data_IF_301151706211
#
_entry.id   IF_301151706211
#
_cell.length_a   1.000
_cell.length_b   1.000
_cell.length_c   1.000
_cell.angle_alpha   90.00
_cell.angle_beta   90.00
_cell.angle_gamma   90.00
#
_symmetry.space_group_name_H-M   'P 1'
#
loop_
_entity.id
_entity.type
_entity.pdbx_description
1 polymer ?
#
# COMPACT_ATOMS: atom_id res chain seq x y z
N UNK A 1 8.06 9.12 12.71
CA UNK A 1 9.34 8.05 12.74
C UNK A 1 10.13 8.54 11.44
N UNK A 2 11.75 8.69 11.86
CA UNK A 2 12.07 9.02 10.51
C UNK A 2 12.17 8.05 9.42
N UNK A 3 12.31 8.34 8.04
CA UNK A 3 12.26 7.69 6.76
C UNK A 3 13.47 6.60 6.80
N UNK A 4 13.23 5.25 6.37
CA UNK A 4 13.93 4.03 6.53
C UNK A 4 14.34 2.97 5.48
N UNK A 5 15.49 2.69 5.28
CA UNK A 5 15.76 1.61 4.16
C UNK A 5 15.20 0.51 4.61
N UNK A 6 14.32 -0.30 3.72
CA UNK A 6 13.61 -1.54 3.96
C UNK A 6 14.63 -2.38 3.11
N UNK A 7 14.99 -2.52 2.06
CA UNK A 7 16.31 -3.75 1.58
C UNK A 7 16.56 -2.88 0.02
N UNK A 8 17.65 -3.02 -0.33
CA UNK A 8 18.46 -2.56 -1.62
C UNK A 8 17.35 -1.26 -1.71
N UNK A 9 16.74 -1.18 -3.05
CA UNK A 9 15.81 -0.21 -3.65
C UNK A 9 14.41 0.33 -2.81
N UNK A 10 14.21 -0.36 -1.99
CA UNK A 10 12.65 0.00 -0.95
C UNK A 10 12.88 0.60 -0.32
N UNK A 11 12.08 1.40 0.03
CA UNK A 11 11.98 2.45 1.44
C UNK A 11 11.01 2.26 2.09
N UNK A 12 10.44 3.34 3.22
CA UNK A 12 9.30 3.43 3.90
C UNK A 12 9.80 5.15 4.09
N UNK A 13 8.84 5.66 3.97
CA UNK A 13 8.22 7.27 4.48
C UNK A 13 6.95 7.34 5.14
N UNK A 14 6.58 8.24 5.28
CA UNK A 14 4.93 8.30 5.85
C UNK A 14 5.31 8.27 7.57
N UNK A 15 4.28 7.50 8.01
CA UNK A 15 3.97 7.33 9.52
C UNK A 15 3.92 5.63 10.22
N UNK A 16 3.84 5.35 11.23
CA UNK A 16 3.91 4.47 11.52
C UNK A 16 3.44 4.08 12.95
N UNK A 17 2.56 3.00 12.76
CA UNK A 17 1.43 3.14 14.03
C UNK A 17 0.82 4.23 14.77
N UNK A 18 0.42 4.98 13.76
CA UNK A 18 -0.75 6.23 13.53
C UNK A 18 -1.84 5.41 12.62
N UNK A 19 -3.13 5.75 13.25
CA UNK A 19 -4.58 5.24 13.14
C UNK A 19 -5.05 6.38 11.97
N UNK A 20 -4.60 7.32 11.78
CA UNK A 20 -4.79 8.61 11.08
C UNK A 20 -3.87 8.88 9.88
N UNK A 21 -3.15 7.77 9.70
CA UNK A 21 -1.83 7.80 8.44
C UNK A 21 -1.32 6.63 8.00
N UNK A 22 -0.68 5.85 7.13
CA UNK A 22 -0.25 5.23 6.68
C UNK A 22 1.11 5.10 6.61
N UNK A 23 2.18 3.74 6.58
CA UNK A 23 3.30 3.98 5.83
C UNK A 23 2.98 3.80 4.07
N UNK A 24 3.84 4.79 3.53
CA UNK A 24 3.93 4.84 2.53
C UNK A 24 5.29 4.45 2.35
N UNK A 25 5.61 3.38 1.23
CA UNK A 25 6.98 2.60 0.72
C UNK A 25 7.10 3.06 -0.91
N UNK A 26 8.31 3.53 -1.02
CA UNK A 26 9.07 3.67 -2.31
C UNK A 26 9.79 2.44 -2.90
N UNK A 27 9.43 2.56 -4.14
CA UNK A 27 10.50 1.56 -5.03
C UNK A 27 11.62 2.57 -6.12
N UNK A 28 12.90 2.54 -5.82
CA UNK A 28 13.62 3.22 -6.49
C UNK A 28 14.02 2.17 -7.42
N UNK A 29 13.83 2.45 -8.43
CA UNK A 29 13.83 1.79 -10.07
C UNK A 29 15.09 2.60 -10.80
N UNK A 30 15.67 3.41 -9.91
CA UNK A 30 16.92 4.17 -10.72
C UNK A 30 16.36 5.61 -11.77
N UNK A 31 15.41 5.34 -12.93
CA UNK A 31 15.05 5.86 -13.62
C UNK A 31 13.53 6.44 -13.51
N UNK A 32 13.12 5.54 -12.13
CA UNK A 32 11.78 6.38 -11.54
C UNK A 32 11.26 5.86 -10.11
N UNK A 33 11.00 6.80 -9.46
CA UNK A 33 10.27 5.91 -7.83
C UNK A 33 8.63 5.92 -8.29
N UNK A 34 8.28 4.28 -7.78
CA UNK A 34 6.94 4.33 -7.50
C UNK A 34 6.80 4.45 -6.45
N UNK A 35 5.50 4.99 -5.78
CA UNK A 35 5.10 4.73 -4.24
C UNK A 35 4.06 3.81 -4.08
N UNK A 36 3.72 2.86 -3.63
CA UNK A 36 2.53 2.15 -2.42
C UNK A 36 1.87 3.19 -1.84
N UNK A 37 0.70 3.56 -2.03
CA UNK A 37 -0.05 4.21 -0.68
C UNK A 37 0.54 5.86 -1.07
N UNK A 38 -0.30 6.60 -0.23
CA UNK A 38 0.27 7.99 -0.12
C UNK A 38 -0.27 9.09 0.93
N UNK A 39 -0.41 8.51 2.03
CA UNK A 39 -0.62 8.91 3.30
C UNK A 39 -2.30 9.92 3.18
N UNK A 40 -1.91 10.30 4.44
CA UNK A 40 -3.59 10.92 4.88
C UNK A 40 -3.36 12.23 3.87
N UNK A 41 -4.82 12.68 4.09
CA UNK A 41 -4.98 14.51 3.52
C UNK A 41 -4.14 15.07 4.17
N UNK A 42 -2.94 15.67 3.51
CA UNK A 42 -2.11 16.74 4.43
C UNK A 42 -0.76 16.38 4.50
N UNK A 43 -0.46 15.02 4.16
CA UNK A 43 0.68 14.65 4.13
C UNK A 43 1.88 14.28 3.22
N UNK A 44 1.42 15.68 2.42
CA UNK A 44 2.35 15.69 1.15
C UNK A 44 3.26 16.06 1.14
N UNK A 45 3.72 17.15 1.95
CA UNK A 45 4.96 17.86 2.47
C UNK A 45 5.70 17.13 2.84
N UNK A 46 5.27 16.43 3.88
CA UNK A 46 5.96 15.60 4.84
C UNK A 46 6.80 14.10 4.04
N UNK A 47 5.19 13.91 2.82
CA UNK A 47 5.58 12.82 2.29
C UNK A 47 7.36 12.89 1.45
N UNK A 48 7.18 14.31 0.50
CA UNK A 48 8.33 14.91 -0.43
C UNK A 48 9.66 15.06 0.95
N UNK A 49 9.35 15.54 1.85
CA UNK A 49 10.71 16.23 3.07
C UNK A 49 11.46 14.65 3.36
N UNK A 50 10.37 13.27 3.30
CA UNK A 50 11.07 12.06 3.88
C UNK A 50 11.78 11.92 2.26
N UNK A 51 11.13 11.36 1.01
CA UNK A 51 12.39 11.47 -0.11
C UNK A 51 13.07 11.76 -0.59
N UNK A 52 13.20 13.44 0.26
CA UNK A 52 14.29 14.14 0.09
C UNK A 52 15.41 14.18 1.09
N UNK A 53 15.04 13.41 2.05
CA UNK A 53 15.74 13.13 3.44
C UNK A 53 16.83 11.46 3.00
N UNK A 54 16.03 10.50 1.97
CA UNK A 54 16.99 9.55 1.23
C UNK A 54 17.96 10.51 0.15
N UNK A 55 17.64 11.58 -0.04
CA UNK A 55 18.07 11.44 -1.28
C UNK A 55 17.29 10.96 -2.40
N UNK A 56 16.30 10.77 -2.28
CA UNK A 56 15.39 10.76 -3.62
C UNK A 56 15.25 11.49 -4.13
N UNK A 57 14.87 11.83 -5.24
CA UNK A 57 14.20 13.17 -6.06
C UNK A 57 12.68 13.11 -6.12
N UNK A 58 11.50 14.19 -5.35
CA UNK A 58 10.10 13.81 -5.68
C UNK A 58 9.85 13.97 -7.18
N UNK A 59 10.40 14.40 -7.67
CA UNK A 59 10.11 14.76 -9.43
C UNK A 59 10.22 13.34 -10.29
N UNK A 60 10.87 12.66 -9.78
CA UNK A 60 11.25 11.04 -10.21
C UNK A 60 10.06 9.97 -9.76
N UNK A 61 9.00 10.67 -8.80
CA UNK A 61 8.07 10.10 -8.66
C UNK A 61 6.69 9.83 -9.82
N UNK A 62 7.03 8.99 -10.58
CA UNK A 62 6.08 8.49 -12.01
C UNK A 62 4.80 7.83 -11.73
N UNK A 63 4.67 7.20 -10.46
CA UNK A 63 3.53 6.29 -10.49
C UNK A 63 3.19 6.10 -8.63
N UNK A 64 2.04 5.90 -8.18
CA UNK A 64 1.18 5.19 -7.23
C UNK A 64 0.49 4.37 -7.40
N UNK A 65 1.30 3.37 -6.93
CA UNK A 65 0.19 2.18 -6.71
C UNK A 65 -0.87 2.32 -5.51
N UNK A 66 -2.31 2.14 -5.27
CA UNK A 66 -3.13 2.22 -4.28
C UNK A 66 -3.71 0.71 -4.06
N UNK A 67 -3.14 0.67 -2.63
CA UNK A 67 -3.73 -0.59 -1.90
C UNK A 67 -5.29 -0.34 -2.10
N UNK A 68 -5.50 0.42 -1.18
CA UNK A 68 -6.93 0.41 -1.60
C UNK A 68 -7.60 1.98 -1.28
N UNK A 69 -9.02 2.09 -0.98
CA UNK A 69 -8.95 4.29 -1.16
C UNK A 69 -9.43 4.20 -0.05
N UNK A 70 -9.12 3.88 1.35
CA UNK A 70 -9.33 5.03 2.26
C UNK A 70 -8.32 5.99 2.53
N UNK A 71 -8.78 7.37 2.73
CA UNK A 71 -8.49 8.46 3.08
C UNK A 71 -7.27 8.39 3.55
N UNK A 72 -6.49 7.70 4.38
CA UNK A 72 -5.28 7.54 4.66
C UNK A 72 -3.80 7.24 3.59
N UNK A 73 -4.78 6.55 2.95
CA UNK A 73 -3.83 5.55 1.45
C UNK A 73 -3.59 6.30 0.83
N UNK A 74 -4.73 7.33 0.39
CA UNK A 74 -4.89 8.04 -0.91
C UNK A 74 -4.65 9.85 -0.72
N UNK A 75 -4.55 10.07 0.47
CA UNK A 75 -4.34 11.21 0.57
C UNK A 75 -3.91 12.58 0.29
N UNK A 76 -2.84 12.19 -0.28
CA UNK A 76 -2.05 13.03 -1.02
C UNK A 76 -1.99 12.85 -2.51
N UNK A 77 -2.72 11.77 -2.72
CA UNK A 77 -2.31 11.37 -4.43
C UNK A 77 -2.74 13.06 -5.53
N UNK A 78 -3.76 13.38 -5.32
CA UNK A 78 -4.27 14.86 -6.16
C UNK A 78 -2.99 15.56 -6.49
N UNK A 79 -2.33 16.12 -4.76
CA UNK A 79 -0.99 16.69 -5.11
C UNK A 79 0.55 16.19 -5.92
N UNK A 80 0.69 14.81 -5.31
CA UNK A 80 1.62 14.16 -6.36
C UNK A 80 1.19 14.44 -7.64
N UNK A 81 0.01 13.90 -8.21
CA UNK A 81 -0.48 14.28 -9.50
C UNK A 81 0.09 15.68 -10.34
N UNK A 82 -0.71 16.55 -9.31
CA UNK A 82 -0.59 17.91 -9.82
C UNK A 82 0.91 18.81 -9.98
N UNK A 83 1.53 18.47 -9.08
CA UNK A 83 3.18 18.47 -8.57
C UNK A 83 3.95 18.20 -9.89
N UNK A 84 3.93 16.63 -9.71
CA UNK A 84 4.88 15.84 -10.63
C UNK A 84 4.23 15.01 -12.26
N UNK A 85 2.94 15.35 -12.37
CA UNK A 85 2.36 14.38 -13.37
C UNK A 85 2.42 12.66 -13.27
N UNK A 86 2.72 12.88 -11.53
CA UNK A 86 2.49 11.40 -10.85
C UNK A 86 1.27 10.50 -11.43
N UNK A 87 1.48 9.03 -12.28
CA UNK A 87 -0.05 8.29 -12.79
C UNK A 87 -0.22 7.62 -11.59
N UNK A 88 -1.96 7.27 -10.99
CA UNK A 88 -2.42 6.97 -10.07
C UNK A 88 -2.70 5.67 -10.70
N UNK A 89 -2.85 4.47 -10.06
CA UNK A 89 -2.98 3.24 -10.40
C UNK A 89 -3.21 2.33 -9.61
N UNK A 90 -4.95 1.90 -9.46
CA UNK A 90 -5.79 1.28 -7.96
C UNK A 90 -6.61 0.03 -9.25
N UNK A 91 -7.32 -0.96 -8.31
CA UNK A 91 -8.41 -1.64 -8.64
C UNK A 91 -9.17 -1.11 -9.03
N UNK A 92 -10.03 -1.58 -10.08
CA UNK A 92 -10.88 -1.03 -10.57
C UNK A 92 -12.67 -0.63 -9.36
N UNK A 93 -12.63 -1.63 -8.57
CA UNK A 93 -13.69 -1.37 -7.71
C UNK A 93 -13.32 -0.34 -6.58
N UNK A 94 -12.37 -0.07 -6.06
CA UNK A 94 -11.95 1.18 -5.86
C UNK A 94 -11.43 2.58 -6.80
N UNK A 95 -11.53 2.78 -7.86
CA UNK A 95 -11.28 3.69 -8.51
C UNK A 95 -12.87 4.48 -8.32
N UNK A 96 -13.96 4.47 -8.30
CA UNK A 96 -14.80 5.95 -7.86
C UNK A 96 -14.65 5.96 -6.55
N UNK A 97 -14.25 5.95 -5.89
CA UNK A 97 -14.19 5.93 -4.39
C UNK A 97 -12.39 7.14 -4.49
N UNK A 98 -12.03 7.04 -4.99
CA UNK A 98 -10.75 7.77 -5.62
C UNK A 98 -10.77 9.10 -6.27
N UNK A 99 -12.12 8.86 -7.61
CA UNK A 99 -12.09 9.73 -8.30
C UNK A 99 -13.55 10.90 -8.07
N UNK A 100 -13.99 10.02 -6.75
CA UNK A 100 -15.48 11.08 -6.21
C UNK A 100 -15.09 11.39 -4.84
N UNK A 101 -14.02 10.62 -4.04
CA UNK A 101 -14.31 11.22 -2.42
C UNK A 101 -15.69 10.57 -1.93
N UNK A 102 -16.12 9.53 -2.34
CA UNK A 102 -17.76 8.82 -2.03
C UNK A 102 -17.18 7.40 -1.45
N UNK A 103 -17.38 7.30 -0.05
CA UNK A 103 -16.70 6.11 0.63
C UNK A 103 -15.74 5.88 1.05
N UNK A 104 -14.44 6.91 0.92
CA UNK A 104 -13.12 7.32 1.65
C UNK A 104 -13.11 7.05 3.17
N UNK A 105 -14.15 7.65 3.62
CA UNK A 105 -14.70 7.61 5.35
C UNK A 105 -13.27 9.05 5.35
N UNK A 106 -13.34 9.63 4.67
CA UNK A 106 -12.54 11.61 4.72
C UNK A 106 -13.27 11.89 6.02
N UNK A 107 -14.53 12.35 5.47
CA UNK A 107 -15.70 13.12 6.32
C UNK A 107 -15.98 12.56 7.60
N UNK A 108 -15.89 11.45 7.90
CA UNK A 108 -16.01 10.50 9.28
C UNK A 108 -15.08 11.30 10.33
N UNK A 109 -14.09 11.46 9.90
CA UNK A 109 -12.88 12.20 10.46
C UNK A 109 -12.94 13.94 9.94
N UNK A 110 -13.72 14.39 9.28
CA UNK A 110 -13.92 15.79 9.36
C UNK A 110 -12.26 16.43 8.31
N UNK A 111 -11.70 15.64 7.36
CA UNK A 111 -10.77 15.50 6.47
C UNK A 111 -11.79 15.78 5.22
N UNK A 112 -10.64 16.82 4.44
CA UNK A 112 -11.34 17.57 2.96
C UNK A 112 -10.55 16.10 2.08
N UNK A 113 -11.04 15.30 1.35
CA UNK A 113 -10.37 14.72 0.33
C UNK A 113 -10.26 15.29 -1.12
N UNK A 114 -9.71 15.56 -1.38
CA UNK A 114 -9.23 16.04 -2.88
C UNK A 114 -9.21 14.94 -3.93
N UNK A 115 -10.37 14.71 -4.99
CA UNK A 115 -10.67 13.43 -5.57
C UNK A 115 -9.32 13.93 -6.89
N UNK A 116 -9.02 12.58 -7.43
CA UNK A 116 -8.19 12.70 -9.22
C UNK A 116 -8.43 11.40 -9.30
N UNK A 117 -7.87 11.35 -10.49
CA UNK A 117 -8.36 10.58 -11.62
C UNK A 117 -7.38 9.26 -11.32
N UNK A 118 -7.99 8.01 -11.92
CA UNK A 118 -7.47 6.72 -11.89
C UNK A 118 -6.79 6.59 -13.47
N UNK A 119 -5.31 6.21 -13.60
CA UNK A 119 -5.09 6.32 -15.03
C UNK A 119 -4.93 5.09 -15.54
N UNK A 120 -5.23 4.26 -14.87
CA UNK A 120 -4.62 2.60 -14.46
C UNK A 120 -5.81 2.05 -13.66
N UNK A 121 -6.37 1.12 -14.27
CA UNK A 121 -7.59 0.51 -13.49
C UNK A 121 -7.23 -0.93 -13.24
N UNK A 122 -6.93 -1.84 -12.23
CA UNK A 122 -6.35 -3.25 -12.15
C UNK A 122 -7.32 -4.00 -11.87
N UNK A 123 -7.46 -5.13 -12.16
CA UNK A 123 -7.82 -6.12 -11.81
C UNK A 123 -7.53 -6.98 -10.84
N UNK A 124 -6.35 -7.49 -10.94
CA UNK A 124 -5.57 -8.12 -10.01
C UNK A 124 -4.78 -9.30 -10.66
N UNK A 125 -3.38 -9.55 -10.33
CA UNK A 125 -2.94 -10.52 -11.81
C UNK A 125 -1.93 -10.03 -12.51
N UNK A 126 -2.30 -8.73 -12.83
CA UNK A 126 -1.18 -8.16 -13.12
C UNK A 126 0.33 -8.09 -12.76
N UNK A 127 1.37 -8.03 -14.24
CA UNK A 127 2.77 -7.67 -13.58
C UNK A 127 3.44 -6.51 -14.00
N UNK A 128 3.34 -5.50 -13.50
CA UNK A 128 3.82 -4.38 -13.79
C UNK A 128 5.26 -3.97 -14.18
N UNK A 129 5.75 -3.51 -15.19
CA UNK A 129 7.04 -3.24 -15.23
C UNK A 129 7.26 -1.99 -14.33
N UNK A 130 8.39 -2.07 -13.89
CA UNK A 130 9.15 -0.48 -13.06
C UNK A 130 10.72 -0.75 -13.07
N UNK A 131 11.12 0.43 -14.23
CA UNK A 131 12.02 0.24 -14.68
C UNK A 131 12.99 -1.50 -14.90
N UNK A 132 13.35 -1.90 -14.31
CA UNK A 132 14.81 -3.41 -14.01
C UNK A 132 13.27 -4.10 -13.63
N UNK A 133 12.25 -3.76 -12.68
CA UNK A 133 11.93 -4.82 -11.72
C UNK A 133 10.46 -5.11 -12.34
N UNK A 134 9.83 -5.80 -11.76
CA UNK A 134 8.39 -6.99 -12.23
C UNK A 134 7.51 -6.58 -11.16
N UNK A 135 6.72 -6.14 -10.88
CA UNK A 135 5.94 -5.94 -9.61
C UNK A 135 5.05 -6.90 -9.75
N UNK A 136 4.42 -7.85 -8.94
CA UNK A 136 2.89 -8.44 -9.38
C UNK A 136 2.15 -7.67 -8.56
N UNK A 137 0.39 -7.87 -9.28
CA UNK A 137 -0.19 -7.08 -8.23
C UNK A 137 -0.99 -8.67 -7.87
N UNK A 138 -1.48 -8.42 -6.76
CA UNK A 138 -2.22 -9.23 -6.10
C UNK A 138 -3.81 -9.04 -5.45
N UNK A 139 -4.94 -9.51 -5.69
CA UNK A 139 -6.26 -9.06 -5.23
C UNK A 139 -6.06 -9.81 -4.10
N UNK A 140 -6.79 -9.02 -3.04
CA UNK A 140 -7.04 -9.57 -1.53
C UNK A 140 -8.28 -9.12 -1.07
N UNK A 141 -9.46 -8.61 -1.59
CA UNK A 141 -10.28 -8.31 -0.98
C UNK A 141 -10.81 -8.67 0.57
N UNK A 142 -11.55 -8.14 1.25
CA UNK A 142 -11.72 -8.45 2.58
C UNK A 142 -11.86 -7.48 3.40
N UNK A 143 -10.84 -6.58 3.65
CA UNK A 143 -10.79 -4.91 4.13
C UNK A 143 -11.46 -4.60 3.47
N UNK A 144 -11.35 -4.04 2.18
CA UNK A 144 -11.80 -3.20 1.17
C UNK A 144 -12.42 -4.20 -0.37
N UNK A 145 -13.23 -3.95 -1.12
CA UNK A 145 -13.79 -4.78 -2.18
C UNK A 145 -13.05 -4.53 -3.39
N UNK A 146 -11.95 -3.73 -3.60
CA UNK A 146 -10.85 -3.58 -4.21
C UNK A 146 -9.48 -3.73 -3.88
N UNK A 147 -8.99 -4.04 -2.47
CA UNK A 147 -7.77 -3.92 -2.15
C UNK A 147 -7.06 -5.19 -2.59
N UNK A 148 -5.77 -4.73 -2.84
CA UNK A 148 -4.67 -4.98 -3.79
C UNK A 148 -3.28 -5.35 -2.83
N UNK A 149 -2.71 -6.12 -2.37
CA UNK A 149 -1.31 -6.52 -2.38
C UNK A 149 -0.49 -6.39 -3.67
N UNK A 150 0.77 -6.06 -3.87
CA UNK A 150 1.96 -6.16 -4.69
C UNK A 150 3.28 -6.68 -4.27
N UNK A 151 3.70 -7.57 -4.71
CA UNK A 151 4.83 -8.42 -4.14
C UNK A 151 5.84 -8.28 -5.33
N UNK A 152 7.37 -8.22 -5.24
CA UNK A 152 8.30 -7.56 -5.50
C UNK A 152 9.47 -8.46 -5.78
N UNK A 153 10.05 -9.21 -6.64
CA UNK A 153 11.14 -10.28 -5.96
C UNK A 153 12.89 -9.29 -6.54
N UNK A 154 13.29 -9.23 -5.83
CA UNK A 154 14.39 -8.51 -5.30
C UNK A 154 15.90 -9.80 -5.65
N UNK A 155 16.48 -10.10 -7.26
CA UNK A 155 17.43 -10.81 -6.79
C UNK A 155 18.48 -10.38 -7.01
N UNK A 156 19.32 -10.91 -6.05
CA UNK A 156 20.47 -10.36 -5.89
C UNK A 156 21.46 -11.64 -4.88
N UNK A 157 22.48 -11.42 -4.45
CA UNK A 157 23.05 -11.90 -3.76
C UNK A 157 22.55 -12.90 -2.55
N UNK A 158 21.30 -12.67 -2.39
CA UNK A 158 20.47 -13.01 -1.29
C UNK A 158 18.80 -12.71 -1.85
N UNK A 159 17.96 -13.07 -2.69
CA UNK A 159 16.75 -13.10 -3.30
C UNK A 159 16.22 -13.08 -1.89
N UNK A 160 15.22 -11.86 -2.20
CA UNK A 160 14.05 -11.82 -1.16
C UNK A 160 12.47 -11.20 -1.73
N UNK A 161 11.72 -12.09 -1.54
CA UNK A 161 10.21 -11.31 -1.73
C UNK A 161 9.84 -10.48 -0.91
N UNK A 162 10.27 -9.04 -1.36
CA UNK A 162 9.50 -7.89 -0.54
C UNK A 162 7.75 -7.67 -0.88
N UNK A 163 6.97 -7.70 0.29
CA UNK A 163 4.89 -7.89 0.13
C UNK A 163 4.77 -6.63 0.71
N UNK A 164 4.04 -5.46 -0.18
CA UNK A 164 3.37 -4.33 0.38
C UNK A 164 2.09 -5.01 0.43
N UNK A 165 1.73 -5.16 1.63
CA UNK A 165 0.47 -5.65 1.65
C UNK A 165 -1.02 -4.75 2.29
N UNK A 166 -0.70 -3.59 1.98
CA UNK A 166 -1.54 -2.24 2.72
C UNK A 166 -2.33 -2.94 4.03
N UNK A 167 -3.41 -2.93 4.04
CA UNK A 167 -4.17 -2.96 5.41
C UNK A 167 -4.21 -4.46 6.23
N UNK A 168 -3.22 -5.56 5.96
CA UNK A 168 -3.21 -6.79 6.41
C UNK A 168 -3.66 -7.05 8.02
N UNK A 169 -3.65 -5.96 9.01
CA UNK A 169 -4.20 -5.57 10.18
C UNK A 169 -5.80 -5.89 10.07
N UNK A 170 -6.43 -4.91 8.91
CA UNK A 170 -7.63 -4.34 8.91
C UNK A 170 -7.85 -3.36 8.91
N UNK A 171 -9.69 -2.90 9.89
CA UNK A 171 -10.27 -3.89 10.51
C UNK A 171 -11.30 -5.11 9.48
N UNK A 172 -11.43 -6.13 9.91
CA UNK A 172 -12.18 -7.11 9.14
C UNK A 172 -14.13 -7.03 9.70
N UNK A 173 -14.17 -6.25 9.99
CA UNK A 173 -15.99 -6.32 10.97
C UNK A 173 -16.59 -5.67 9.54
N UNK A 174 -18.11 -6.10 9.49
CA UNK A 174 -19.20 -5.95 8.63
C UNK A 174 -19.83 -4.82 9.13
N UNK A 175 -20.28 -3.92 8.70
CA UNK A 175 -20.89 -3.62 7.36
C UNK A 175 -19.47 -3.22 6.19
N UNK A 176 -18.24 -2.66 6.91
CA UNK A 176 -16.86 -2.38 6.29
C UNK A 176 -16.11 -3.12 5.02
N UNK A 177 -16.73 -4.58 5.73
CA UNK A 177 -15.56 -5.33 5.42
C UNK A 177 -16.02 -6.42 5.07
N UNK A 178 -15.31 -7.80 4.60
CA UNK A 178 -15.79 -8.44 4.44
C UNK A 178 -14.76 -10.08 4.76
N UNK A 179 -15.52 -10.26 5.90
CA UNK A 179 -13.88 -11.18 7.06
C UNK A 179 -13.88 -12.55 6.04
N UNK A 180 -15.30 -13.10 5.43
CA UNK A 180 -14.91 -14.75 4.49
C UNK A 180 -14.33 -14.17 3.28
N UNK A 181 -14.05 -13.40 2.80
CA UNK A 181 -13.01 -12.63 1.54
C UNK A 181 -11.24 -12.89 2.51
N UNK A 182 -11.38 -11.74 3.45
CA UNK A 182 -10.52 -11.35 3.89
C UNK A 182 -9.69 -12.83 4.09
N UNK A 183 -10.08 -13.85 4.74
CA UNK A 183 -9.76 -15.14 5.11
C UNK A 183 -8.79 -15.86 3.80
N UNK A 184 -9.47 -15.69 3.04
CA UNK A 184 -8.86 -16.30 1.75
C UNK A 184 -7.98 -15.81 1.22
N UNK A 185 -7.96 -14.00 1.44
CA UNK A 185 -6.73 -13.34 0.54
C UNK A 185 -5.58 -13.30 1.72
N UNK A 186 -6.04 -13.37 2.86
CA UNK A 186 -4.61 -13.66 4.54
C UNK A 186 -4.39 -15.01 4.10
N UNK A 187 -4.92 -16.45 3.27
CA UNK A 187 -4.25 -17.03 3.41
C UNK A 187 -3.03 -17.07 1.78
N UNK A 188 -4.11 -16.62 1.02
CA UNK A 188 -3.55 -16.24 -0.41
C UNK A 188 -1.53 -15.66 0.14
N UNK A 189 -1.89 -14.67 0.98
CA UNK A 189 -0.50 -13.57 1.22
C UNK A 189 0.54 -14.72 2.41
N UNK A 190 0.23 -15.53 3.29
CA UNK A 190 0.88 -16.63 3.67
C UNK A 190 1.38 -17.58 2.53
N UNK A 191 0.59 -18.07 1.48
CA UNK A 191 1.13 -18.70 0.40
C UNK A 191 2.36 -18.20 -0.42
N UNK A 192 2.54 -16.48 -0.62
CA UNK A 192 3.11 -15.93 -1.08
C UNK A 192 4.69 -16.21 -0.46
N UNK A 193 4.71 -16.66 0.51
CA UNK A 193 6.12 -16.61 1.58
C UNK A 193 7.01 -15.40 1.39
N UNK A 194 6.70 -13.95 2.29
CA UNK A 194 7.27 -13.23 1.37
C UNK A 194 8.47 -13.18 2.67
N UNK A 195 9.85 -13.01 2.27
CA UNK A 195 10.82 -12.35 3.36
C UNK A 195 10.70 -11.50 3.87
N UNK A 196 9.83 -10.30 3.23
CA UNK A 196 9.62 -9.01 4.00
C UNK A 196 8.59 -8.80 3.68
N UNK A 197 7.55 -8.61 4.81
CA UNK A 197 6.17 -7.56 4.61
C UNK A 197 6.58 -6.06 5.19
N UNK A 198 5.78 -5.82 3.87
CA UNK A 198 5.48 -3.80 4.18
C UNK A 198 3.93 -3.69 4.52
N UNK A 199 3.83 -3.53 6.04
CA UNK A 199 2.52 -3.35 6.21
C UNK A 199 1.82 -1.53 6.44
N UNK A 200 0.55 -1.49 6.25
CA UNK A 200 0.21 -0.25 6.10
C UNK A 200 -0.02 1.24 7.27
N UNK A 201 0.52 0.50 8.40
CA UNK A 201 0.16 0.81 9.64
C UNK A 201 1.28 0.59 10.46
N UNK A 202 1.69 -0.76 11.03
CA UNK A 202 2.25 -0.89 11.54
C UNK A 202 3.91 -1.07 11.18
N UNK A 203 4.35 -0.77 9.99
CA UNK A 203 5.51 -1.31 9.09
C UNK A 203 5.68 -2.18 8.67
N UNK A 204 7.28 -2.22 9.13
CA UNK A 204 8.01 -3.74 8.29
C UNK A 204 8.29 -4.79 9.17
N UNK A 205 7.65 -5.98 8.99
CA UNK A 205 8.18 -7.42 9.78
C UNK A 205 8.88 -8.25 8.79
N UNK A 206 10.21 -8.78 9.35
CA UNK A 206 11.29 -9.27 8.71
C UNK A 206 11.71 -10.16 10.13
N UNK A 207 12.64 -11.14 9.76
CA UNK A 207 12.83 -11.95 8.40
C UNK A 207 11.33 -12.62 8.34
N UNK A 208 11.25 -13.13 7.25
CA UNK A 208 9.97 -14.43 6.80
C UNK A 208 9.17 -14.74 7.78
N UNK A 209 9.91 -15.13 8.80
CA UNK A 209 8.94 -15.97 10.15
C UNK A 209 8.28 -14.58 10.97
N UNK A 210 8.50 -13.51 10.63
CA UNK A 210 8.14 -12.85 11.25
C UNK A 210 7.09 -12.16 10.31
N UNK A 211 6.86 -11.55 9.38
CA UNK A 211 5.72 -11.67 7.92
C UNK A 211 5.06 -12.57 8.12
N UNK A 212 5.13 -13.66 8.26
CA UNK A 212 4.13 -14.86 8.26
C UNK A 212 3.55 -14.88 9.46
N UNK A 213 4.04 -14.92 10.57
CA UNK A 213 3.15 -14.68 11.94
C UNK A 213 2.19 -13.44 11.69
N UNK A 214 2.81 -12.21 11.59
CA UNK A 214 1.46 -11.03 11.47
C UNK A 214 0.45 -11.53 10.32
N UNK A 215 0.62 -11.75 9.54
CA UNK A 215 -0.57 -12.32 8.72
C UNK A 215 -1.24 -13.29 9.31
N UNK A 216 -0.48 -14.38 9.64
CA UNK A 216 -1.62 -15.46 10.41
C UNK A 216 -2.00 -15.32 11.63
N UNK A 217 -1.57 -14.16 12.47
CA UNK A 217 -2.39 -13.64 13.67
C UNK A 217 -3.65 -13.12 13.06
N UNK A 218 -3.91 -12.23 12.22
CA UNK A 218 -5.01 -11.82 11.80
C UNK A 218 -6.05 -12.84 11.23
N UNK A 219 -5.26 -13.52 10.30
CA UNK A 219 -6.38 -15.05 9.67
C UNK A 219 -6.98 -15.75 10.84
N UNK A 220 -6.00 -15.71 12.05
CA UNK A 220 -6.37 -16.81 13.23
C UNK A 220 -7.48 -15.65 13.88
N UNK A 221 -7.41 -14.33 14.21
CA UNK A 221 -8.42 -13.91 14.52
C UNK A 221 -9.45 -13.51 14.17
N UNK A 222 -9.52 -13.38 13.19
CA UNK A 222 -10.62 -13.67 11.75
C UNK A 222 -11.57 -14.99 11.96
N UNK A 223 -11.02 -15.97 12.08
CA UNK A 223 -11.25 -17.92 12.18
C UNK A 223 -11.83 -17.68 13.73
N UNK A 224 -11.46 -17.02 14.62
CA UNK A 224 -11.74 -17.35 15.98
C UNK A 224 -13.06 -16.43 16.14
N UNK A 225 -13.64 -15.06 15.10
CA UNK A 225 -14.70 -14.20 15.35
C UNK A 225 -15.96 -15.30 14.95
N UNK A 226 -15.48 -17.00 14.26
CA UNK A 226 -16.87 -17.53 13.90
C UNK A 226 -17.42 -18.14 14.87
N UNK A 227 -16.42 -18.78 15.97
CA UNK A 227 -16.85 -19.56 16.98
C UNK A 227 -17.15 -18.80 18.57
#
# INVERSE_FOLDING_TARGET
>A
MEPSKVWQSVYRIGKVGDDFDCCVYVIDAQSELVLVDAGTCGSFGELVDDLEKLGLEPNRVRSIIVTHSHFDHIGSLAEFKEKYDTRVLAHKLEAKAIETGEGTYAERFGLVYKPCKVDVKLEGGESLKIGQYQLQVVHIPGHAPGHIACYLDLVDEESKRILFGGDVNGPYRRPSADPVQATVSLQRLVALKPDILCEGHFGIYQPADKAERFITAYLDMIQGMWI
#
